data_IF_194276235290
#
_entry.id   IF_194276235290
#
_cell.length_a   1.000
_cell.length_b   1.000
_cell.length_c   1.000
_cell.angle_alpha   90.00
_cell.angle_beta   90.00
_cell.angle_gamma   90.00
#
_symmetry.space_group_name_H-M   'P 1'
#
loop_
_entity.id
_entity.type
_entity.pdbx_description
1 polymer ?
#
# COMPACT_ATOMS: atom_id res chain seq x y z
N UNK A 1 -0.68 14.36 -12.70
CA UNK A 1 0.74 14.53 -12.21
C UNK A 1 1.24 13.48 -11.30
N UNK A 2 2.64 12.78 -11.47
CA UNK A 2 3.68 12.25 -11.46
C UNK A 2 3.37 11.63 -9.94
N UNK A 3 2.70 11.01 -9.09
CA UNK A 3 3.26 11.27 -7.31
C UNK A 3 4.12 9.68 -7.57
N UNK A 4 4.56 8.85 -8.19
CA UNK A 4 5.43 7.80 -7.74
C UNK A 4 6.90 8.24 -7.24
N UNK A 5 7.39 9.47 -7.62
CA UNK A 5 8.77 10.17 -7.23
C UNK A 5 8.46 11.36 -6.44
N UNK A 6 7.76 11.53 -5.97
CA UNK A 6 7.75 12.86 -5.15
C UNK A 6 8.10 12.61 -3.82
N UNK A 7 8.91 13.86 -2.77
CA UNK A 7 9.74 13.34 -1.82
C UNK A 7 9.80 14.95 -1.11
N UNK A 8 8.28 15.57 -1.05
CA UNK A 8 8.20 16.70 -0.06
C UNK A 8 7.92 16.65 1.16
N UNK A 9 8.13 17.25 1.84
CA UNK A 9 8.38 17.49 3.53
C UNK A 9 6.91 16.66 3.99
N UNK A 10 5.63 16.94 3.63
CA UNK A 10 4.68 16.71 3.82
C UNK A 10 4.33 14.99 3.22
N UNK A 11 5.44 14.37 2.19
CA UNK A 11 5.46 13.07 1.90
C UNK A 11 6.02 12.32 2.99
N UNK A 12 7.18 12.91 3.29
CA UNK A 12 8.31 12.49 4.26
C UNK A 12 7.66 12.31 5.94
N UNK A 13 6.90 13.33 6.45
CA UNK A 13 5.97 13.01 7.20
C UNK A 13 5.26 11.74 7.39
N UNK A 14 4.40 11.80 6.15
CA UNK A 14 3.29 10.52 5.96
C UNK A 14 4.42 9.51 6.02
N UNK A 15 5.52 9.48 5.74
CA UNK A 15 5.97 8.18 5.36
C UNK A 15 7.02 7.71 6.81
N UNK A 16 6.95 8.62 7.60
CA UNK A 16 7.29 8.27 9.48
C UNK A 16 6.45 7.43 10.04
N UNK A 17 5.10 7.61 9.98
CA UNK A 17 3.60 7.53 10.54
C UNK A 17 3.54 6.37 9.95
N UNK A 18 3.60 5.94 8.61
CA UNK A 18 2.96 4.41 8.25
C UNK A 18 4.43 3.38 8.27
N UNK A 19 3.66 2.37 8.48
CA UNK A 19 4.67 0.99 7.27
C UNK A 19 4.53 0.57 6.59
N UNK A 20 5.10 0.91 5.32
CA UNK A 20 5.03 0.93 3.98
C UNK A 20 5.83 -0.76 3.53
N UNK A 21 5.29 -1.53 2.86
CA UNK A 21 5.40 -2.70 1.90
C UNK A 21 5.47 -2.63 1.00
N UNK A 22 6.48 -3.79 0.43
CA UNK A 22 6.21 -3.57 -1.38
C UNK A 22 7.18 -5.28 -1.14
N UNK A 23 6.22 -6.03 -2.46
CA UNK A 23 6.27 -7.44 -3.16
C UNK A 23 7.37 -7.47 -4.03
N UNK A 24 8.44 -7.86 -4.00
CA UNK A 24 9.32 -8.17 -4.89
C UNK A 24 9.77 -9.44 -5.11
N UNK A 25 9.36 -10.06 -6.11
CA UNK A 25 9.58 -11.40 -6.47
C UNK A 25 9.26 -12.78 -5.45
N UNK A 26 7.79 -12.30 -5.83
CA UNK A 26 6.84 -12.89 -4.40
C UNK A 26 7.32 -12.48 -2.79
N UNK A 27 8.28 -12.06 -2.35
CA UNK A 27 9.15 -11.44 -0.98
C UNK A 27 8.54 -10.19 -0.63
N UNK A 28 7.76 -10.19 0.20
CA UNK A 28 7.47 -8.93 0.91
C UNK A 28 8.77 -8.73 1.60
N UNK A 29 8.74 -6.98 1.53
CA UNK A 29 9.65 -5.93 1.86
C UNK A 29 8.93 -4.59 2.89
N UNK A 30 9.41 -4.51 4.04
CA UNK A 30 9.12 -3.67 5.16
C UNK A 30 9.85 -2.44 5.23
N UNK A 31 9.24 -1.59 4.92
CA UNK A 31 10.63 -0.17 4.90
C UNK A 31 9.52 0.50 6.77
N UNK A 32 10.08 0.98 7.27
CA UNK A 32 9.68 1.20 8.65
C UNK A 32 10.33 2.19 9.58
N UNK A 33 9.69 2.96 10.07
CA UNK A 33 10.25 4.17 10.42
C UNK A 33 11.38 5.00 9.76
N UNK A 34 11.17 5.13 8.45
CA UNK A 34 11.84 6.04 7.43
C UNK A 34 10.83 6.70 6.32
N UNK A 35 11.69 7.95 6.50
CA UNK A 35 11.62 8.36 5.26
C UNK A 35 11.33 8.05 4.12
N UNK A 36 12.12 7.04 3.80
CA UNK A 36 11.84 6.58 2.58
C UNK A 36 10.87 6.09 1.81
N UNK A 37 10.68 6.94 0.70
CA UNK A 37 9.77 6.46 -0.40
C UNK A 37 10.35 4.71 -1.30
N UNK A 38 9.37 4.09 -1.47
CA UNK A 38 9.08 3.00 -2.07
C UNK A 38 9.68 2.60 -3.35
N UNK A 39 9.91 3.59 -3.79
CA UNK A 39 10.65 3.86 -5.87
C UNK A 39 12.35 4.23 -4.70
N UNK A 40 12.21 4.67 -3.99
CA UNK A 40 14.27 4.64 -3.17
C UNK A 40 14.48 3.69 -2.77
N UNK A 41 13.70 3.02 -1.76
CA UNK A 41 14.19 1.70 -1.66
C UNK A 41 14.56 0.36 -2.88
N UNK A 42 13.11 0.74 -3.91
CA UNK A 42 13.64 -0.24 -4.96
C UNK A 42 14.85 -0.15 -5.89
N UNK A 43 15.53 1.63 -5.82
CA UNK A 43 16.48 2.08 -6.81
C UNK A 43 17.45 1.34 -6.08
N UNK A 44 17.62 1.57 -4.73
CA UNK A 44 19.07 0.71 -4.05
C UNK A 44 18.95 -0.71 -3.99
N UNK A 45 17.84 -1.41 -4.10
CA UNK A 45 17.70 -3.05 -4.76
C UNK A 45 18.22 -3.46 -6.28
N UNK A 46 18.19 -2.56 -7.25
CA UNK A 46 18.35 -2.28 -8.88
C UNK A 46 17.29 -2.79 -9.20
N UNK A 47 16.31 -2.49 -8.45
CA UNK A 47 14.55 -2.30 -9.68
C UNK A 47 14.92 -1.55 -10.63
N UNK A 48 14.32 -1.70 -11.62
CA UNK A 48 13.98 -0.81 -13.12
C UNK A 48 12.49 0.11 -12.48
N UNK A 49 12.03 1.15 -13.36
CA UNK A 49 11.12 2.08 -12.81
C UNK A 49 9.98 1.39 -13.45
N UNK A 50 10.32 0.68 -14.86
CA UNK A 50 9.37 -0.12 -15.33
C UNK A 50 8.80 -1.83 -14.51
N UNK A 51 9.76 -2.60 -13.79
CA UNK A 51 9.14 -3.12 -13.04
C UNK A 51 8.14 -2.87 -11.72
N UNK A 52 9.27 -1.64 -11.50
CA UNK A 52 8.84 -0.91 -9.78
C UNK A 52 6.94 -0.60 -10.19
N UNK A 53 6.47 -0.25 -11.35
CA UNK A 53 5.58 0.74 -11.74
C UNK A 53 4.32 -1.01 -11.51
N UNK A 54 4.66 -1.95 -12.06
CA UNK A 54 4.01 -3.31 -11.99
C UNK A 54 3.99 -3.76 -10.85
N UNK A 55 5.32 -3.75 -9.46
CA UNK A 55 4.83 -4.10 -8.19
C UNK A 55 3.60 -3.92 -7.59
N UNK A 56 3.22 -4.71 -6.98
CA UNK A 56 2.36 -4.70 -5.30
C UNK A 56 3.02 -4.25 -4.48
N UNK A 57 2.19 -3.01 -4.06
CA UNK A 57 3.02 -2.32 -3.11
C UNK A 57 2.02 -1.60 -2.13
N UNK A 58 2.37 -0.95 -0.91
CA UNK A 58 1.62 -0.66 -0.38
C UNK A 58 1.59 -0.06 1.34
N UNK A 59 0.67 0.43 2.49
CA UNK A 59 0.90 0.65 3.53
C UNK A 59 0.10 -0.17 4.49
N UNK A 60 0.70 0.08 5.64
CA UNK A 60 -0.41 0.00 7.04
C UNK A 60 -0.50 1.66 7.42
N UNK A 61 -1.50 1.78 7.88
CA UNK A 61 -1.43 3.32 8.83
C UNK A 61 -2.85 3.61 9.49
N UNK A 62 -2.67 4.20 10.31
CA UNK A 62 -4.28 3.90 11.30
C UNK A 62 -5.90 2.80 11.19
N UNK A 63 -5.25 1.63 11.14
CA UNK A 63 -6.00 0.10 11.25
C UNK A 63 -6.15 0.20 9.49
N UNK A 64 -5.55 0.93 8.37
CA UNK A 64 -6.42 0.50 7.24
C UNK A 64 -4.92 0.41 6.58
N UNK A 65 -4.76 -1.12 6.35
CA UNK A 65 -4.24 -1.62 5.32
C UNK A 65 -4.36 -0.87 3.30
N UNK A 66 -3.82 -0.62 2.77
CA UNK A 66 -3.88 -0.11 1.44
C UNK A 66 -2.65 -0.75 0.44
N UNK A 67 -3.66 -1.26 -0.61
CA UNK A 67 -2.49 -1.68 -1.83
C UNK A 67 -2.62 -1.37 -3.13
N UNK A 68 -1.46 -0.66 -3.67
CA UNK A 68 -1.72 0.05 -5.01
C UNK A 68 -0.89 -0.65 -6.37
N UNK A 69 -1.00 -0.06 -7.33
CA UNK A 69 0.92 -0.45 -8.22
C UNK A 69 0.52 0.70 -9.14
N UNK A 70 1.46 0.82 -10.20
CA UNK A 70 1.24 2.21 -10.76
C UNK A 70 0.90 3.36 -10.15
N UNK A 71 0.10 4.55 -11.31
CA UNK A 71 -0.04 5.86 -10.20
C UNK A 71 -1.12 5.47 -9.06
N UNK A 72 -0.53 5.11 -8.05
CA UNK A 72 -1.48 4.93 -7.30
C UNK A 72 -2.82 3.78 -7.58
N UNK A 73 -2.44 3.22 -8.84
CA UNK A 73 -4.04 2.41 -9.43
C UNK A 73 -4.07 1.28 -8.81
N UNK A 74 -5.29 0.28 -9.05
CA UNK A 74 -5.68 -0.68 -8.93
C UNK A 74 -6.04 -1.26 -9.97
N UNK A 75 -6.16 -2.71 -9.84
CA UNK A 75 -7.08 -3.87 -11.14
C UNK A 75 -7.37 -5.51 -10.27
N UNK A 76 -7.86 -6.03 -10.95
CA UNK A 76 -8.08 -7.17 -10.34
C UNK A 76 -6.95 -8.15 -9.59
N UNK A 77 -5.88 -8.08 -11.16
CA UNK A 77 -4.52 -8.91 -10.54
C UNK A 77 -4.17 -8.34 -9.42
N UNK A 78 -4.06 -7.11 -8.63
CA UNK A 78 -3.44 -6.65 -7.71
C UNK A 78 -4.65 -7.00 -6.58
N UNK A 79 -5.67 -6.77 -6.66
CA UNK A 79 -6.56 -7.04 -5.91
C UNK A 79 -6.37 -8.58 -5.50
N UNK A 80 -6.28 -9.71 -6.36
CA UNK A 80 -5.93 -11.18 -5.83
C UNK A 80 -4.47 -11.06 -5.45
N UNK A 81 -3.82 -10.25 -5.86
CA UNK A 81 -1.85 -10.50 -4.99
C UNK A 81 -2.07 -10.15 -3.85
N UNK A 82 -2.88 -8.50 -3.67
CA UNK A 82 -2.78 -8.20 -1.96
C UNK A 82 -3.41 -9.31 -1.61
N UNK A 83 -4.32 -9.84 -1.38
CA UNK A 83 -5.17 -10.60 -0.60
C UNK A 83 -4.22 -11.81 -0.07
N UNK A 84 -3.33 -11.74 -0.99
CA UNK A 84 -2.52 -13.30 -0.54
C UNK A 84 -1.83 -12.85 0.60
N UNK A 85 -1.35 -11.39 0.67
CA UNK A 85 -0.32 -11.07 1.23
C UNK A 85 -0.70 -10.62 2.69
N UNK A 86 -2.14 -10.41 2.90
CA UNK A 86 -2.76 -9.74 4.00
C UNK A 86 -2.55 -10.04 5.33
N UNK A 87 -2.61 -11.61 4.96
CA UNK A 87 -2.20 -12.64 6.67
C UNK A 87 -0.97 -12.30 7.10
N UNK A 88 0.07 -12.54 5.83
CA UNK A 88 1.57 -12.57 6.31
C UNK A 88 1.83 -11.12 6.71
N UNK A 89 1.06 -10.00 6.16
CA UNK A 89 1.08 -8.50 6.64
C UNK A 89 0.64 -8.81 8.11
N UNK A 90 -0.40 -8.75 8.43
CA UNK A 90 -0.72 -9.21 10.03
C UNK A 90 -0.07 -9.38 10.83
N UNK A 91 0.64 -10.78 10.63
CA UNK A 91 1.55 -11.59 11.09
C UNK A 91 2.38 -10.75 11.54
N UNK A 92 3.31 -10.44 10.70
CA UNK A 92 5.07 -10.04 10.60
C UNK A 92 4.36 -8.33 11.07
N UNK A 93 3.69 -7.93 11.34
CA UNK A 93 3.00 -6.57 12.14
C UNK A 93 2.71 -6.50 12.91
N UNK A 94 2.54 -7.67 13.75
CA UNK A 94 1.28 -8.08 14.70
C UNK A 94 0.04 -6.90 15.04
N UNK A 95 -0.59 -6.99 14.00
CA UNK A 95 -1.69 -6.06 13.81
C UNK A 95 -3.02 -7.00 14.17
N UNK A 96 -4.50 -6.31 14.54
CA UNK A 96 -5.53 -6.58 14.95
C UNK A 96 -6.41 -6.50 13.56
N UNK A 97 -7.47 -6.38 13.88
CA UNK A 97 -8.56 -5.86 12.70
C UNK A 97 -7.93 -4.64 11.94
N UNK A 98 -8.57 -4.98 10.42
CA UNK A 98 -7.98 -3.96 9.55
C UNK A 98 -8.96 -3.65 8.64
N UNK A 99 -9.06 -2.46 8.25
CA UNK A 99 -9.62 -2.18 7.17
C UNK A 99 -8.77 -2.56 5.77
N UNK A 100 -9.52 -3.05 4.62
CA UNK A 100 -8.40 -3.42 3.44
C UNK A 100 -9.06 -2.42 2.02
N UNK A 101 -8.12 -1.51 1.57
CA UNK A 101 -8.26 -0.82 0.33
C UNK A 101 -7.28 -1.24 -0.47
N UNK A 102 -8.13 -0.82 -1.75
CA UNK A 102 -7.03 -0.81 -2.79
C UNK A 102 -7.41 0.61 -3.68
N UNK A 103 -5.81 1.28 -4.34
CA UNK A 103 -5.64 2.53 -5.47
C UNK A 103 -5.74 3.57 -3.89
N UNK A 104 -5.62 5.06 -4.51
CA UNK A 104 -5.70 6.35 -3.89
C UNK A 104 -6.16 6.36 -4.98
N UNK A 105 -7.35 7.88 -4.96
CA UNK A 105 -7.57 8.79 -5.76
C UNK A 105 -6.17 10.08 -5.48
N UNK A 106 -5.93 10.53 -6.74
CA UNK A 106 -4.89 11.80 -7.01
C UNK A 106 -5.81 12.74 -6.44
N UNK A 107 -5.59 13.63 -5.97
CA UNK A 107 -6.33 14.74 -5.01
C UNK A 107 -6.03 15.82 -6.42
N UNK A 108 -7.31 16.88 -6.58
CA UNK A 108 -7.43 17.63 -7.26
C UNK A 108 -6.65 18.60 -6.40
N UNK A 109 -6.56 20.37 -6.69
CA UNK A 109 -5.56 21.26 -6.06
C UNK A 109 -6.86 21.87 -4.46
N UNK A 110 -6.27 21.41 -3.53
CA UNK A 110 -6.62 21.21 -2.33
C UNK A 110 -7.36 20.23 -1.60
N UNK A 111 -7.68 19.47 -2.59
CA UNK A 111 -7.75 17.89 -2.39
C UNK A 111 -7.06 16.96 -1.26
N UNK A 112 -7.74 16.72 -0.05
CA UNK A 112 -7.37 15.40 0.96
C UNK A 112 -7.01 14.38 0.00
N UNK A 113 -6.18 13.45 0.02
CA UNK A 113 -5.46 12.23 -0.41
C UNK A 113 -6.93 11.42 0.41
N UNK A 114 -7.42 10.60 -0.89
CA UNK A 114 -8.46 9.25 0.03
C UNK A 114 -8.63 7.90 -0.99
N UNK A 115 -8.61 7.08 -0.26
CA UNK A 115 -8.82 5.66 -0.74
C UNK A 115 -9.56 5.38 -1.84
N UNK A 116 -9.30 4.85 -2.63
CA UNK A 116 -10.27 4.79 -3.74
C UNK A 116 -11.40 3.53 -4.15
N UNK A 117 -10.40 2.46 -3.42
CA UNK A 117 -11.74 1.17 -3.46
C UNK A 117 -12.02 0.60 -2.18
N UNK A 118 -12.95 0.26 -1.27
CA UNK A 118 -12.89 -0.04 0.17
C UNK A 118 -13.35 -1.65 -0.09
N UNK A 119 -12.18 -2.34 0.15
CA UNK A 119 -12.69 -4.02 -0.42
C UNK A 119 -13.53 -4.73 0.60
N UNK A 120 -13.17 -4.53 2.25
CA UNK A 120 -13.58 -5.20 2.86
C UNK A 120 -12.70 -4.63 4.36
N UNK A 121 -12.68 -5.89 5.41
CA UNK A 121 -12.14 -5.63 6.37
C UNK A 121 -11.50 -7.33 6.34
N UNK A 122 -10.35 -7.42 7.02
CA UNK A 122 -9.54 -8.33 7.74
C UNK A 122 -9.72 -8.47 9.39
N UNK A 123 -10.83 -9.22 10.15
CA UNK A 123 -10.98 -9.51 11.36
C UNK A 123 -10.06 -9.99 12.38
N UNK A 124 -9.99 -9.76 13.80
CA UNK A 124 -9.44 -10.28 14.54
C UNK A 124 -8.76 -11.82 14.46
N UNK A 125 -9.92 -12.47 14.30
CA UNK A 125 -9.37 -14.15 13.90
C UNK A 125 -9.68 -14.64 12.69
N UNK A 126 -9.03 -13.63 11.73
CA UNK A 126 -8.35 -13.60 10.29
C UNK A 126 -8.88 -13.81 9.23
N UNK A 127 -10.49 -13.85 9.33
CA UNK A 127 -11.52 -13.64 8.50
C UNK A 127 -11.73 -12.33 7.86
N UNK A 128 -11.54 -12.54 6.22
CA UNK A 128 -11.78 -11.35 5.77
C UNK A 128 -13.07 -11.50 4.96
N UNK A 129 -13.72 -9.98 5.08
CA UNK A 129 -15.14 -9.82 5.21
C UNK A 129 -15.47 -9.45 4.19
N UNK A 130 -15.93 -9.20 2.92
CA UNK A 130 -15.78 -8.65 1.86
C UNK A 130 -17.02 -7.28 1.89
N UNK A 131 -16.85 -6.03 1.39
CA UNK A 131 -17.91 -5.13 1.80
C UNK A 131 -19.13 -5.50 0.60
N UNK A 132 -20.01 -5.95 1.03
CA UNK A 132 -21.47 -6.19 -0.18
C UNK A 132 -21.40 -5.16 -0.23
N UNK A 133 -21.41 -4.17 -1.38
CA UNK A 133 -21.99 -2.81 -1.52
C UNK A 133 -22.75 -3.43 -2.79
N UNK A 134 -24.51 -3.78 -2.63
CA UNK A 134 -24.98 -3.65 -4.05
C UNK A 134 -25.18 -2.63 -4.93
#
# INVERSE_FOLDING_TARGET
>A
MDYRYETNDKAREFHKKRTAFIVIKDKLYYIRNSEQSHWEFCKKKGVSKEQFNKMTRGYYIDGNIVFYKGNFTYDEDLIKDGLKYIMKIKEDCKLGEMQIYFGLRIPKENEPWEYDYYYGKITADNQIIKNNIK
#
